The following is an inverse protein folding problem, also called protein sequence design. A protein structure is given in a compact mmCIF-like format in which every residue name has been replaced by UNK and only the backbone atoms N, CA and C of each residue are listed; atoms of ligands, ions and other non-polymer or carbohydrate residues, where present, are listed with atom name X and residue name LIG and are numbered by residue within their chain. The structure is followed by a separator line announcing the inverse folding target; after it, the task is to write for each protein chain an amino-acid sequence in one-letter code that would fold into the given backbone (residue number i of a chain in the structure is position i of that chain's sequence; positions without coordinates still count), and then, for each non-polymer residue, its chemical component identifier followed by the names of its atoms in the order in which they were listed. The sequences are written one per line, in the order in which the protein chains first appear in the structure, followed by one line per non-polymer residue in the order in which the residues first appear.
data_IF_443740030628
#
_entry.id   IF_443740030628
#
_cell.length_a   1.000
_cell.length_b   1.000
_cell.length_c   1.000
_cell.angle_alpha   90.00
_cell.angle_beta   90.00
_cell.angle_gamma   90.00
#
_symmetry.space_group_name_H-M   'P 1'
#
loop_
_entity.id
_entity.type
_entity.pdbx_description
1 polymer ?
#
# COMPACT_ATOMS: atom_id res chain seq x y z
N UNK A 1 4.24 15.04 28.61
CA UNK A 1 2.77 14.94 28.38
C UNK A 1 3.31 14.37 26.60
N UNK A 2 2.57 12.99 26.61
CA UNK A 2 2.19 13.05 24.84
C UNK A 2 0.90 13.01 24.20
N UNK A 3 1.23 13.97 23.39
CA UNK A 3 -0.10 14.80 23.24
C UNK A 3 -0.16 13.50 21.66
N UNK A 4 -1.78 13.13 21.68
CA UNK A 4 -2.08 12.02 20.78
C UNK A 4 -1.83 12.89 19.52
N UNK A 5 -1.16 12.25 17.99
CA UNK A 5 -1.47 12.54 17.05
C UNK A 5 -2.45 12.27 16.64
N UNK A 6 -2.90 13.18 15.46
CA UNK A 6 -4.51 13.29 14.66
C UNK A 6 -4.76 12.06 14.03
N UNK A 7 -5.80 11.66 13.49
CA UNK A 7 -5.93 11.01 12.93
C UNK A 7 -5.28 11.22 11.31
N UNK A 8 -5.08 9.59 10.38
CA UNK A 8 -4.67 10.02 9.33
C UNK A 8 -5.84 10.81 8.37
N UNK A 9 -5.91 11.32 7.36
CA UNK A 9 -6.67 11.93 6.44
C UNK A 9 -6.43 11.45 4.78
N UNK A 10 -7.40 10.98 4.25
CA UNK A 10 -7.32 10.24 3.08
C UNK A 10 -6.25 10.55 1.87
N UNK A 11 -5.83 12.08 2.23
CA UNK A 11 -4.44 12.43 1.53
C UNK A 11 -3.43 12.26 1.49
N UNK A 12 -3.54 12.20 3.33
CA UNK A 12 -2.19 11.46 3.80
C UNK A 12 -2.68 10.05 3.29
N UNK A 13 -3.18 9.69 3.18
CA UNK A 13 -3.14 7.88 2.80
C UNK A 13 -2.14 7.94 1.43
N UNK A 14 -2.89 9.01 0.17
CA UNK A 14 -2.44 8.92 -0.77
C UNK A 14 -1.33 8.91 -0.90
N UNK A 15 -0.34 10.26 -0.25
CA UNK A 15 0.64 10.30 -0.15
C UNK A 15 1.46 9.60 -0.13
N UNK A 16 1.37 8.93 1.42
CA UNK A 16 1.98 7.79 2.34
C UNK A 16 2.08 6.31 0.53
N UNK A 17 1.24 6.44 0.06
CA UNK A 17 0.88 5.31 -0.59
C UNK A 17 2.06 5.48 -1.87
N UNK A 18 2.22 6.90 -2.54
CA UNK A 18 2.68 7.26 -3.46
C UNK A 18 4.59 7.11 -3.03
N UNK A 19 5.01 7.91 -2.21
CA UNK A 19 6.14 7.44 -1.77
C UNK A 19 7.02 6.01 -1.26
N UNK A 20 5.38 5.48 -0.69
CA UNK A 20 6.25 3.80 -0.34
C UNK A 20 6.42 3.17 -1.62
N UNK A 21 5.63 2.96 -2.47
CA UNK A 21 5.52 2.40 -4.43
C UNK A 21 7.20 3.19 -4.99
N UNK A 22 6.75 4.71 -4.70
CA UNK A 22 8.40 5.17 -5.27
C UNK A 22 9.97 4.46 -4.54
N UNK A 23 9.62 4.41 -3.65
CA UNK A 23 10.82 4.35 -2.61
C UNK A 23 10.76 2.11 -2.58
N UNK A 24 9.83 1.53 -2.81
CA UNK A 24 9.86 0.10 -3.41
C UNK A 24 10.18 -0.27 -4.13
N UNK A 25 10.01 0.55 -5.46
CA UNK A 25 10.63 0.71 -7.08
C UNK A 25 11.47 1.15 -6.99
N UNK A 26 12.49 1.80 -6.68
CA UNK A 26 13.71 2.98 -6.94
C UNK A 26 15.05 2.28 -7.83
N UNK A 27 14.74 1.58 -8.79
CA UNK A 27 16.12 1.10 -9.56
C UNK A 27 17.73 1.55 -8.86
N UNK A 28 18.00 2.50 -8.05
CA UNK A 28 19.34 3.05 -7.98
C UNK A 28 19.86 2.63 -6.25
N UNK A 29 18.47 2.17 -5.48
CA UNK A 29 18.69 1.50 -4.48
C UNK A 29 19.18 0.14 -4.73
N UNK A 30 19.96 -0.80 -4.21
CA UNK A 30 20.05 -1.90 -4.46
C UNK A 30 19.07 -2.44 -3.33
N UNK A 31 17.91 -3.82 -3.89
CA UNK A 31 17.02 -4.36 -3.00
C UNK A 31 17.40 -5.01 -1.69
N UNK A 32 18.64 -4.96 -1.17
CA UNK A 32 19.21 -5.51 -0.38
C UNK A 32 19.58 -4.41 0.95
N UNK A 33 18.04 -3.70 0.62
CA UNK A 33 18.61 -2.79 2.27
C UNK A 33 17.74 -3.13 3.36
N UNK A 34 18.60 -2.86 4.93
CA UNK A 34 17.54 -3.43 5.80
C UNK A 34 16.08 -2.81 5.57
N UNK A 35 14.99 -3.66 6.39
CA UNK A 35 13.99 -2.74 7.07
C UNK A 35 13.54 -1.66 7.76
N UNK A 36 14.50 -1.13 8.42
CA UNK A 36 14.57 -0.05 9.16
C UNK A 36 15.17 1.04 8.02
N UNK A 37 16.25 0.86 7.02
CA UNK A 37 16.92 1.96 6.33
C UNK A 37 15.29 2.04 5.13
N UNK A 38 14.75 1.37 4.34
CA UNK A 38 13.60 1.22 3.81
C UNK A 38 12.82 2.15 4.12
N UNK A 39 11.86 2.48 5.70
CA UNK A 39 11.41 2.93 6.20
C UNK A 39 11.44 4.17 6.78
N UNK A 40 12.86 4.35 6.93
CA UNK A 40 13.52 6.21 6.91
C UNK A 40 13.60 6.67 6.21
N UNK A 41 13.99 6.37 5.04
CA UNK A 41 13.95 7.06 3.64
C UNK A 41 12.45 7.66 3.40
N UNK A 42 11.22 6.24 3.61
CA UNK A 42 10.12 6.68 3.71
C UNK A 42 9.44 7.41 4.80
N UNK A 43 9.96 7.82 5.55
CA UNK A 43 9.53 8.48 6.42
C UNK A 43 10.05 10.13 6.23
N UNK A 44 11.51 9.93 5.70
CA UNK A 44 12.31 10.69 5.68
C UNK A 44 11.54 12.11 4.19
N UNK A 45 10.47 11.40 3.17
CA UNK A 45 10.40 11.52 1.88
C UNK A 45 9.02 12.17 1.94
N UNK A 46 8.51 11.16 2.65
CA UNK A 46 7.14 11.50 3.74
C UNK A 46 6.81 12.46 4.01
N UNK A 47 7.78 13.18 4.85
CA UNK A 47 8.40 14.40 5.79
C UNK A 47 8.37 15.56 5.16
N UNK A 48 9.27 15.38 4.18
CA UNK A 48 10.17 16.26 3.22
C UNK A 48 9.11 16.55 1.95
N UNK A 49 8.02 16.04 1.77
CA UNK A 49 7.48 16.49 0.43
C UNK A 49 5.87 16.80 0.72
N UNK A 50 5.21 16.60 1.43
CA UNK A 50 4.39 16.69 1.95
C UNK A 50 3.87 17.90 1.86
N UNK A 51 3.11 17.92 0.93
CA UNK A 51 2.00 19.68 0.85
C UNK A 51 1.76 19.83 2.56
N UNK A 52 1.73 21.67 2.65
CA UNK A 52 1.53 22.43 4.12
C UNK A 52 -0.06 22.06 4.51
N UNK A 53 -1.10 21.67 3.62
CA UNK A 53 -2.17 20.99 4.27
C UNK A 53 -2.55 19.78 4.32
N UNK A 54 -1.59 18.44 4.42
CA UNK A 54 -1.75 17.57 4.73
C UNK A 54 -0.80 16.60 5.94
N UNK A 55 -1.65 17.46 7.04
CA UNK A 55 -1.54 17.11 8.47
C UNK A 55 -0.01 16.87 8.88
N UNK A 56 0.14 16.40 10.30
CA UNK A 56 1.74 16.63 11.01
C UNK A 56 2.41 16.04 10.65
N UNK A 57 4.15 16.34 10.71
CA UNK A 57 5.04 15.18 10.09
C UNK A 57 4.64 13.85 11.09
N UNK A 58 4.95 12.45 10.62
CA UNK A 58 4.80 11.52 10.95
C UNK A 58 5.74 10.52 11.29
N UNK A 59 5.73 9.90 12.64
CA UNK A 59 7.03 8.83 12.95
C UNK A 59 6.97 8.18 11.80
N UNK A 60 8.04 7.39 11.43
CA UNK A 60 7.98 5.78 10.98
C UNK A 60 7.58 4.78 11.63
N UNK A 61 7.33 4.78 12.82
CA UNK A 61 6.34 3.85 13.53
C UNK A 61 5.09 3.88 13.10
N UNK A 62 4.46 5.07 13.13
CA UNK A 62 3.20 5.27 13.19
C UNK A 62 2.97 5.53 11.00
N UNK A 63 3.80 5.68 10.42
CA UNK A 63 3.89 5.17 9.35
C UNK A 63 3.75 3.33 8.83
N UNK A 64 4.47 3.41 9.45
CA UNK A 64 4.67 1.02 9.00
C UNK A 64 3.17 1.15 9.63
N UNK A 65 2.67 1.29 10.83
CA UNK A 65 1.40 0.78 11.21
C UNK A 65 0.18 1.36 10.26
N UNK A 66 0.00 1.97 9.70
CA UNK A 66 -0.99 2.83 8.83
C UNK A 66 -0.38 1.68 7.56
N UNK A 67 0.63 2.24 7.25
CA UNK A 67 0.39 1.21 5.36
C UNK A 67 0.52 0.31 6.27
N UNK A 68 0.72 -1.10 7.05
CA UNK A 68 0.35 -2.23 7.23
C UNK A 68 -1.23 -2.37 7.33
N UNK A 69 -1.91 -1.81 7.59
CA UNK A 69 -3.09 -1.25 7.36
C UNK A 69 -3.76 -1.32 5.78
N UNK A 70 -3.51 -0.45 5.31
CA UNK A 70 -3.69 -0.04 3.68
C UNK A 70 -3.61 -1.45 2.95
N UNK A 71 -2.00 -1.78 3.05
CA UNK A 71 -2.04 -3.12 2.72
C UNK A 71 -2.75 -4.58 2.71
N UNK A 72 -3.26 -4.37 3.57
CA UNK A 72 -4.29 -5.46 3.86
C UNK A 72 -5.39 -5.47 3.91
N UNK A 73 -5.65 -4.39 3.32
CA UNK A 73 -7.32 -3.67 2.66
C UNK A 73 -7.07 -3.74 1.16
N UNK A 74 -6.14 -3.56 0.78
CA UNK A 74 -5.41 -3.88 -0.75
C UNK A 74 -5.35 -5.26 -1.02
N UNK A 75 -4.78 -6.19 0.08
CA UNK A 75 -4.91 -7.75 -0.10
C UNK A 75 -6.36 -8.16 -0.17
N UNK A 76 -7.47 -7.63 0.65
CA UNK A 76 -8.75 -8.26 0.32
C UNK A 76 -9.08 -8.08 -0.94
N UNK A 77 -9.06 -6.79 -1.06
CA UNK A 77 -9.32 -5.93 -2.52
C UNK A 77 -9.04 -7.29 -3.74
N UNK A 78 -7.43 -7.20 -3.76
CA UNK A 78 -6.87 -7.97 -4.58
C UNK A 78 -7.91 -9.79 -4.40
N UNK A 79 -8.00 -9.97 -3.37
CA UNK A 79 -8.49 -11.40 -3.07
C UNK A 79 -10.12 -11.61 -3.81
N UNK A 80 -10.56 -10.49 -3.63
CA UNK A 80 -11.97 -10.21 -4.19
C UNK A 80 -12.06 -10.67 -6.22
N UNK A 81 -11.06 -10.00 -6.29
CA UNK A 81 -10.74 -9.77 -7.88
C UNK A 81 -10.19 -11.12 -8.09
N UNK A 82 -8.78 -11.90 -7.59
CA UNK A 82 -8.51 -13.13 -7.75
C UNK A 82 -10.08 -14.19 -8.11
N UNK A 83 -11.18 -13.84 -7.40
CA UNK A 83 -12.22 -14.70 -7.06
C UNK A 83 -13.48 -14.54 -8.46
N UNK A 84 -13.08 -13.49 -8.37
CA UNK A 84 -13.90 -12.96 -10.07
C UNK A 84 -13.68 -13.74 -11.23
N UNK A 85 -11.76 -13.14 -11.44
CA UNK A 85 -11.14 -14.00 -12.27
C UNK A 85 -11.45 -15.40 -12.66
N UNK A 86 -11.28 -15.91 -11.25
CA UNK A 86 -11.17 -17.32 -11.64
C UNK A 86 -12.61 -17.80 -11.52
N UNK A 87 -13.91 -17.37 -11.49
CA UNK A 87 -15.33 -17.55 -12.25
C UNK A 87 -15.16 -17.47 -13.62
N UNK A 88 -14.57 -16.65 -14.07
CA UNK A 88 -14.29 -16.83 -16.00
C UNK A 88 -12.86 -17.53 -16.20
N UNK A 89 -13.62 -18.56 -16.48
CA UNK A 89 -12.22 -19.50 -17.34
C UNK A 89 -12.06 -19.25 -18.55
N UNK A 90 -10.64 -18.53 -18.46
CA UNK A 90 -10.47 -18.04 -19.62
C UNK A 90 -10.06 -19.49 -20.39
N UNK A 91 -10.87 -20.14 -21.73
CA UNK A 91 -10.62 -20.95 -21.97
C UNK A 91 -11.81 -22.29 -21.76
N UNK A 92 -12.87 -21.97 -20.96
CA UNK A 92 -13.93 -22.86 -20.87
C UNK A 92 -14.65 -22.91 -22.69
N UNK A 93 -14.68 -23.57 -23.18
CA UNK A 93 -16.09 -23.91 -24.39
C UNK A 93 -17.16 -23.91 -23.62
N UNK A 94 -18.33 -23.58 -24.72
CA UNK A 94 -19.51 -23.75 -24.01
C UNK A 94 -20.09 -24.82 -23.91
N UNK A 95 -19.34 -26.29 -24.85
CA UNK A 95 -19.63 -27.87 -23.96
C UNK A 95 -18.94 -27.68 -22.64
N UNK A 96 -18.13 -27.27 -21.98
CA UNK A 96 -17.46 -27.76 -20.90
C UNK A 96 -18.44 -27.66 -19.91
N UNK A 97 -19.29 -25.98 -20.25
CA UNK A 97 -20.04 -25.07 -19.46
C UNK A 97 -21.61 -26.13 -19.21
N UNK A 98 -21.49 -26.77 -20.44
CA UNK A 98 -22.92 -27.35 -20.32
C UNK A 98 -22.67 -28.99 -19.49
N UNK A 99 -21.82 -29.47 -19.63
CA UNK A 99 -22.07 -30.52 -18.76
C UNK A 99 -21.73 -30.85 -16.98
N UNK A 100 -21.62 -29.15 -16.53
CA UNK A 100 -21.70 -28.94 -15.31
C UNK A 100 -23.17 -28.78 -14.75
N UNK A 101 -23.92 -28.45 -15.59
CA UNK A 101 -25.55 -28.75 -15.38
C UNK A 101 -26.06 -29.64 -15.48
#
# INVERSE_FOLDING_TARGET
MTSRTSSYLHAEDTHICHVYLDTSQNPIIDTNQSKDMFWSRVETDCNNTKPENIGESRGKRSLQCRMQTILSAVGKLRGCIRHIESLNPSGASEADIANIC
#
